data_IF_053425362052
#
_entry.id   IF_053425362052
#
_cell.length_a   1.000
_cell.length_b   1.000
_cell.length_c   1.000
_cell.angle_alpha   90.00
_cell.angle_beta   90.00
_cell.angle_gamma   90.00
#
_symmetry.space_group_name_H-M   'P 1'
#
loop_
_entity.id
_entity.type
_entity.pdbx_description
1 polymer ?
#
# COMPACT_ATOMS: atom_id res chain seq x y z
N UNK A 1 -38.77 14.78 31.59
CA UNK A 1 -37.16 14.93 31.14
C UNK A 1 -36.94 14.07 30.29
N UNK A 2 -37.24 15.01 28.85
CA UNK A 2 -36.62 13.91 27.67
C UNK A 2 -35.50 14.12 27.75
N UNK A 3 -34.60 12.68 27.42
CA UNK A 3 -33.07 13.05 26.84
C UNK A 3 -32.71 13.16 25.64
N UNK A 4 -32.39 14.24 25.57
CA UNK A 4 -31.84 13.59 24.12
C UNK A 4 -30.68 13.55 23.58
N UNK A 5 -30.56 12.48 22.57
CA UNK A 5 -29.69 11.98 22.68
C UNK A 5 -28.98 12.22 21.40
N UNK A 6 -28.02 13.14 21.88
CA UNK A 6 -26.47 13.80 20.74
C UNK A 6 -26.00 12.88 19.63
N UNK A 7 -26.62 12.51 18.72
CA UNK A 7 -25.96 12.12 17.84
C UNK A 7 -24.88 12.45 17.38
N UNK A 8 -23.98 12.14 18.01
CA UNK A 8 -22.45 13.07 17.63
C UNK A 8 -21.84 12.46 16.06
N UNK A 9 -21.82 13.06 15.11
CA UNK A 9 -21.46 12.30 14.00
C UNK A 9 -20.15 12.05 13.70
N UNK A 10 -20.01 10.90 13.44
CA UNK A 10 -18.62 10.10 13.45
C UNK A 10 -18.02 10.63 12.04
N UNK A 11 -16.77 11.02 12.68
CA UNK A 11 -16.07 11.76 11.49
C UNK A 11 -15.14 11.43 10.57
N UNK A 12 -15.71 10.54 9.34
CA UNK A 12 -15.88 9.46 8.37
C UNK A 12 -14.15 9.99 8.10
N UNK A 13 -13.35 8.70 8.14
CA UNK A 13 -12.02 8.65 7.50
C UNK A 13 -11.80 8.84 5.86
N UNK A 14 -11.78 9.76 5.51
CA UNK A 14 -11.82 9.94 4.13
C UNK A 14 -13.11 9.82 3.58
N UNK A 15 -13.04 8.71 1.67
CA UNK A 15 -14.31 8.48 1.39
C UNK A 15 -13.99 6.99 1.02
N UNK A 16 -15.76 5.97 1.39
CA UNK A 16 -15.39 4.57 0.87
C UNK A 16 -14.13 3.78 0.76
N UNK A 17 -13.56 2.97 2.04
CA UNK A 17 -12.31 1.92 1.90
C UNK A 17 -12.60 0.68 1.29
N UNK A 18 -14.05 0.67 0.55
CA UNK A 18 -13.84 -0.80 0.04
C UNK A 18 -14.05 -0.51 -1.19
N UNK A 19 -13.33 -1.46 -2.03
CA UNK A 19 -13.69 -1.57 -3.57
C UNK A 19 -14.95 -1.64 -3.95
N UNK A 20 -15.55 -2.43 -3.75
CA UNK A 20 -17.25 -3.20 -3.93
C UNK A 20 -18.06 -2.39 -3.18
N UNK A 21 -19.06 -2.36 -3.55
CA UNK A 21 -20.36 -2.09 -2.20
C UNK A 21 -20.45 -2.74 -1.10
N UNK A 22 -19.94 -2.55 -0.29
CA UNK A 22 -19.89 -3.14 1.12
C UNK A 22 -21.22 -2.75 2.19
N UNK A 23 -21.10 -3.84 3.01
CA UNK A 23 -22.11 -3.29 4.26
C UNK A 23 -22.07 -2.07 4.96
N UNK A 24 -22.51 -1.22 5.58
CA UNK A 24 -22.62 0.56 6.03
C UNK A 24 -21.67 -0.16 7.56
N UNK A 25 -21.99 -1.31 7.85
CA UNK A 25 -21.38 -2.32 9.31
C UNK A 25 -20.23 -2.24 8.81
N UNK A 26 -19.65 -2.62 8.02
CA UNK A 26 -17.89 -3.12 7.46
C UNK A 26 -17.30 -1.85 7.60
N UNK A 27 -17.74 -0.78 6.75
CA UNK A 27 -17.16 0.33 6.66
C UNK A 27 -17.11 1.08 7.95
N UNK A 28 -18.22 1.09 9.02
CA UNK A 28 -17.63 1.79 10.04
C UNK A 28 -17.21 0.74 11.11
N UNK A 29 -16.96 -0.76 10.83
CA UNK A 29 -15.83 -1.50 12.19
C UNK A 29 -14.19 -0.86 11.70
N UNK A 30 -14.37 -0.70 10.04
CA UNK A 30 -12.93 -0.77 9.62
C UNK A 30 -12.26 1.23 10.04
N UNK A 31 -13.55 2.11 10.14
CA UNK A 31 -13.61 3.62 10.42
C UNK A 31 -12.86 3.19 12.02
N UNK A 32 -13.59 2.58 12.56
CA UNK A 32 -13.49 2.52 14.11
C UNK A 32 -12.36 2.19 14.66
N UNK A 33 -11.84 0.85 13.34
CA UNK A 33 -10.46 0.56 14.58
C UNK A 33 -9.16 1.31 13.79
N UNK A 34 -9.52 2.02 13.09
CA UNK A 34 -8.26 3.40 12.39
C UNK A 34 -8.73 4.48 13.06
N UNK A 35 -9.59 4.75 13.88
CA UNK A 35 -10.16 5.46 15.17
C UNK A 35 -9.41 5.18 16.37
N UNK A 36 -9.75 3.73 16.53
CA UNK A 36 -8.99 3.72 17.38
C UNK A 36 -7.50 4.27 17.74
N UNK A 37 -6.87 3.93 16.49
CA UNK A 37 -5.24 3.42 16.23
C UNK A 37 -4.99 4.84 16.32
N UNK A 38 -5.31 5.61 15.60
CA UNK A 38 -5.38 7.37 15.92
C UNK A 38 -5.29 7.77 16.88
N UNK A 39 -6.19 7.43 17.94
CA UNK A 39 -6.23 8.00 19.18
C UNK A 39 -5.24 7.18 19.84
N UNK A 40 -4.76 6.53 19.95
CA UNK A 40 -3.99 5.85 20.89
C UNK A 40 -2.36 6.61 20.24
N UNK A 41 -2.10 6.75 18.86
CA UNK A 41 -1.26 7.64 18.42
C UNK A 41 -0.89 8.56 18.73
N UNK A 42 -2.25 9.74 19.46
CA UNK A 42 -2.16 10.60 19.64
C UNK A 42 -1.41 11.00 21.09
N UNK A 43 -1.99 9.93 21.74
CA UNK A 43 -1.48 9.54 23.86
C UNK A 43 -0.36 9.19 23.70
N UNK A 44 0.39 8.48 22.29
CA UNK A 44 1.27 8.09 22.26
C UNK A 44 2.63 9.39 22.01
N UNK A 45 2.28 9.95 21.09
CA UNK A 45 2.69 11.62 20.88
C UNK A 45 2.76 12.60 22.26
N UNK A 46 2.18 12.58 23.23
CA UNK A 46 1.80 13.67 24.27
C UNK A 46 2.70 13.07 25.59
N UNK A 47 2.27 11.21 25.32
CA UNK A 47 3.68 10.92 26.66
C UNK A 47 5.15 11.27 26.05
N UNK A 48 5.17 10.79 24.58
CA UNK A 48 7.02 11.48 24.50
C UNK A 48 7.02 12.84 24.82
N UNK A 49 6.21 14.01 24.15
CA UNK A 49 6.16 15.13 24.58
C UNK A 49 6.60 15.55 25.58
N UNK A 50 5.48 14.95 26.59
CA UNK A 50 5.75 15.19 28.26
C UNK A 50 7.26 14.67 28.86
N UNK A 51 7.79 13.19 28.37
CA UNK A 51 8.99 12.43 28.41
C UNK A 51 10.32 13.45 28.25
N UNK A 52 9.95 13.84 26.81
CA UNK A 52 11.11 15.17 27.05
C UNK A 52 11.21 16.01 27.68
N UNK A 53 10.23 16.46 28.15
CA UNK A 53 9.92 17.68 29.05
C UNK A 53 10.71 17.44 30.14
N UNK A 54 10.23 16.42 30.75
CA UNK A 54 10.69 15.53 31.93
C UNK A 54 12.06 15.43 32.14
N UNK A 55 12.83 14.69 30.68
CA UNK A 55 13.94 15.01 30.82
C UNK A 55 15.09 16.04 30.89
N UNK A 56 14.74 17.11 29.95
CA UNK A 56 15.05 18.36 29.75
C UNK A 56 14.91 19.29 31.50
N UNK A 57 14.40 18.79 32.03
CA UNK A 57 13.42 19.31 33.56
C UNK A 57 14.91 18.59 34.61
N UNK A 58 15.09 17.75 34.15
CA UNK A 58 16.17 16.72 35.35
C UNK A 58 15.57 15.36 35.47
N UNK A 59 14.61 15.51 35.53
CA UNK A 59 13.51 14.18 36.00
C UNK A 59 13.37 13.33 35.14
N UNK A 60 14.56 12.62 35.37
CA UNK A 60 14.77 10.98 34.61
C UNK A 60 13.81 10.01 34.80
N UNK A 61 13.59 10.32 36.25
CA UNK A 61 12.39 8.76 36.45
C UNK A 61 11.10 9.05 35.93
N UNK A 62 10.47 10.49 35.99
CA UNK A 62 9.22 10.53 35.45
C UNK A 62 9.57 10.68 33.93
N UNK A 63 10.36 11.19 33.14
CA UNK A 63 11.31 10.51 32.10
C UNK A 63 10.92 9.31 31.31
N UNK A 64 11.34 8.27 32.13
CA UNK A 64 11.26 7.01 32.02
C UNK A 64 9.83 6.51 31.96
N UNK A 65 9.20 6.97 33.18
CA UNK A 65 7.65 6.07 33.12
C UNK A 65 6.51 6.76 32.19
N UNK A 66 7.02 7.77 31.20
CA UNK A 66 6.20 8.03 30.53
C UNK A 66 6.76 8.11 29.48
N UNK A 67 7.75 7.59 28.58
CA UNK A 67 8.35 7.05 27.70
C UNK A 67 8.18 5.20 27.79
N UNK A 68 7.64 4.96 28.68
CA UNK A 68 6.95 3.94 28.64
C UNK A 68 5.73 3.67 28.47
N UNK A 69 4.86 4.68 29.19
CA UNK A 69 3.61 4.64 28.92
C UNK A 69 3.07 5.02 27.05
N UNK A 70 4.05 5.50 26.52
CA UNK A 70 4.33 6.04 25.58
C UNK A 70 4.27 4.87 24.20
N UNK A 71 5.33 3.70 24.75
CA UNK A 71 5.61 2.45 24.18
C UNK A 71 4.03 1.41 24.35
N UNK A 72 3.65 1.58 25.26
CA UNK A 72 2.52 0.95 25.55
C UNK A 72 1.07 1.33 24.61
N UNK A 73 1.57 2.55 24.27
CA UNK A 73 0.74 3.35 23.48
C UNK A 73 0.63 3.00 21.69
N UNK A 74 1.97 2.85 21.92
CA UNK A 74 2.47 2.32 20.52
C UNK A 74 1.78 0.96 20.08
N UNK A 75 1.90 0.09 21.35
CA UNK A 75 2.02 -1.15 20.90
C UNK A 75 0.45 -1.56 20.71
N UNK A 76 -0.53 -0.54 21.32
CA UNK A 76 -1.95 -0.32 21.20
C UNK A 76 -2.25 -0.28 19.85
N UNK A 77 -1.53 1.10 19.18
CA UNK A 77 -1.78 1.40 17.91
C UNK A 77 -1.48 0.87 16.66
N UNK A 78 -0.45 -0.28 16.57
CA UNK A 78 0.29 -1.48 16.20
C UNK A 78 -0.91 -2.30 16.35
N UNK A 79 -1.29 -2.66 17.45
CA UNK A 79 -2.52 -3.52 17.26
C UNK A 79 -3.87 -3.13 16.71
N UNK A 80 -4.22 -2.50 16.82
CA UNK A 80 -5.71 -1.48 15.99
C UNK A 80 -5.39 -1.35 14.57
N UNK A 81 -4.23 -1.08 13.68
CA UNK A 81 -4.14 -1.07 12.54
C UNK A 81 -3.78 -2.37 12.05
N UNK A 82 -3.04 -3.51 12.48
CA UNK A 82 -3.08 -4.55 12.19
C UNK A 82 -4.93 -5.30 11.95
N UNK A 83 -5.67 -5.11 13.37
CA UNK A 83 -7.05 -5.26 13.80
C UNK A 83 -7.85 -4.89 12.04
N UNK A 84 -7.51 -3.48 11.78
CA UNK A 84 -7.73 -2.70 10.80
C UNK A 84 -7.44 -3.36 9.32
N UNK A 85 -6.27 -3.45 9.16
CA UNK A 85 -5.59 -3.90 7.71
C UNK A 85 -5.95 -5.51 7.69
N UNK A 86 -6.07 -6.31 8.68
CA UNK A 86 -6.78 -7.35 8.13
C UNK A 86 -8.23 -8.00 8.30
N UNK A 87 -8.99 -6.89 8.50
CA UNK A 87 -10.13 -6.84 8.68
C UNK A 87 -10.64 -6.54 7.15
N UNK A 88 -9.94 -5.13 6.55
CA UNK A 88 -10.31 -5.09 5.21
C UNK A 88 -9.86 -6.19 4.02
N UNK A 89 -8.33 -6.71 4.41
CA UNK A 89 -7.78 -6.99 3.44
C UNK A 89 -8.71 -8.72 3.36
N UNK A 90 -9.31 -9.36 4.44
CA UNK A 90 -10.08 -10.25 4.15
C UNK A 90 -11.53 -9.86 3.77
N UNK A 91 -11.68 -8.61 4.24
CA UNK A 91 -13.30 -8.24 3.67
C UNK A 91 -13.22 -7.95 1.97
N UNK A 92 -12.26 -7.36 1.47
CA UNK A 92 -11.74 -7.37 -0.06
C UNK A 92 -11.14 -8.53 -0.97
N UNK A 93 -10.65 -9.68 -0.33
CA UNK A 93 -10.17 -10.77 -0.91
C UNK A 93 -10.75 -12.10 -0.52
N UNK A 94 -11.60 -12.28 0.20
CA UNK A 94 -13.24 -12.74 0.57
C UNK A 94 -13.63 -13.71 -0.89
N UNK A 95 -13.50 -15.16 -0.84
CA UNK A 95 -13.70 -16.21 -2.10
C UNK A 95 -15.30 -15.16 -2.64
N UNK A 96 -14.68 -15.51 -4.38
CA UNK A 96 -15.76 -14.58 -4.98
C UNK A 96 -15.60 -12.87 -5.39
N UNK A 97 -15.05 -12.68 -4.23
CA UNK A 97 -14.32 -11.06 -4.33
C UNK A 97 -13.04 -10.67 -5.64
N UNK A 98 -12.66 -11.36 -5.98
CA UNK A 98 -11.63 -11.27 -6.59
C UNK A 98 -11.12 -12.74 -7.20
N UNK A 99 -10.59 -13.11 -8.41
CA UNK A 99 -9.89 -14.35 -9.33
C UNK A 99 -8.65 -14.37 -8.13
N UNK A 100 -8.29 -15.44 -8.00
CA UNK A 100 -7.58 -16.66 -7.67
C UNK A 100 -6.08 -15.62 -7.61
N UNK A 101 -5.64 -15.60 -9.15
CA UNK A 101 -4.72 -14.85 -9.19
C UNK A 101 -4.64 -13.31 -9.10
N UNK A 102 -5.26 -12.82 -8.47
CA UNK A 102 -5.75 -11.46 -8.16
C UNK A 102 -5.61 -11.03 -6.52
N UNK A 103 -4.84 -10.14 -6.23
CA UNK A 103 -4.77 -9.52 -4.97
C UNK A 103 -5.38 -8.25 -4.80
N UNK A 104 -6.75 -7.92 -3.72
CA UNK A 104 -6.74 -6.37 -3.38
C UNK A 104 -6.21 -5.88 -2.61
N UNK A 105 -5.38 -4.95 -2.57
CA UNK A 105 -4.67 -3.79 -1.48
C UNK A 105 -5.11 -2.69 -1.14
N UNK A 106 -6.23 -1.90 -1.81
CA UNK A 106 -7.38 -1.22 -1.33
C UNK A 106 -7.57 -0.95 -0.23
N UNK A 107 -7.71 0.36 0.45
CA UNK A 107 -7.67 0.38 1.44
C UNK A 107 -6.49 0.17 2.96
N UNK A 108 -5.44 -0.20 2.62
CA UNK A 108 -4.62 -0.97 3.23
C UNK A 108 -3.47 0.95 3.17
N UNK A 109 -2.69 0.33 4.37
CA UNK A 109 -1.18 1.59 4.64
C UNK A 109 -0.49 1.14 3.58
N UNK A 110 0.31 1.81 3.75
CA UNK A 110 1.68 1.61 2.92
C UNK A 110 2.84 0.32 3.19
N UNK A 111 2.78 0.48 4.23
CA UNK A 111 4.02 -0.58 4.75
C UNK A 111 2.76 -1.75 5.06
N UNK A 112 1.60 -2.41 5.19
CA UNK A 112 0.94 -2.82 5.52
C UNK A 112 0.41 -3.53 4.44
N UNK A 113 0.15 -2.50 2.72
CA UNK A 113 0.47 -3.09 1.43
C UNK A 113 1.98 -3.76 1.28
N UNK A 114 3.13 -3.21 1.50
CA UNK A 114 4.37 -4.40 1.31
C UNK A 114 3.80 -5.29 1.72
N UNK A 115 4.03 -5.30 2.93
CA UNK A 115 4.15 -6.51 3.84
C UNK A 115 3.40 -7.63 3.15
N UNK A 116 1.87 -7.61 2.67
CA UNK A 116 1.09 -8.62 1.90
C UNK A 116 1.33 -9.03 0.71
N UNK A 117 1.55 -7.59 -0.29
CA UNK A 117 2.17 -8.21 -1.40
C UNK A 117 4.01 -8.99 -1.84
N UNK A 118 4.62 -8.74 -0.57
CA UNK A 118 5.59 -9.46 -0.90
C UNK A 118 5.73 -10.92 -0.20
N UNK A 119 4.57 -11.51 0.37
CA UNK A 119 3.82 -12.36 1.04
C UNK A 119 3.21 -13.06 -0.10
N UNK A 120 2.44 -12.51 -0.52
CA UNK A 120 1.34 -13.03 -1.37
C UNK A 120 2.30 -13.52 -3.05
N UNK A 121 3.10 -12.31 -3.31
CA UNK A 121 4.29 -12.80 -4.36
C UNK A 121 5.02 -14.31 -4.43
N UNK A 122 5.41 -14.39 -2.67
CA UNK A 122 6.39 -15.48 -2.41
C UNK A 122 5.66 -16.72 -2.78
N UNK A 123 4.16 -16.97 -2.12
CA UNK A 123 3.51 -17.88 -2.03
C UNK A 123 2.81 -18.49 -3.56
N UNK A 124 2.73 -16.98 -4.88
CA UNK A 124 2.45 -17.57 -5.96
C UNK A 124 3.53 -17.75 -6.62
N UNK A 125 5.03 -18.08 -6.41
CA UNK A 125 6.09 -18.51 -7.07
C UNK A 125 6.27 -19.68 -6.60
N UNK A 126 6.11 -19.90 -5.31
CA UNK A 126 6.22 -21.29 -5.06
C UNK A 126 5.02 -22.24 -5.29
N UNK A 127 3.91 -21.89 -5.43
CA UNK A 127 2.97 -22.68 -6.23
C UNK A 127 2.44 -22.46 -8.08
N UNK A 128 3.78 -22.08 -8.45
CA UNK A 128 4.37 -21.90 -9.81
C UNK A 128 3.22 -21.35 -10.48
N UNK A 129 2.82 -20.35 -9.80
CA UNK A 129 1.65 -19.02 -10.73
C UNK A 129 3.07 -18.15 -11.18
N UNK A 130 2.56 -17.66 -12.78
CA UNK A 130 3.68 -17.08 -13.41
C UNK A 130 3.29 -15.69 -13.38
N UNK A 131 1.91 -15.23 -12.92
CA UNK A 131 1.87 -13.69 -13.00
C UNK A 131 0.69 -13.57 -11.84
N UNK A 132 0.65 -12.37 -11.68
CA UNK A 132 -0.44 -11.74 -10.10
C UNK A 132 -1.13 -10.39 -10.59
N UNK A 133 -2.11 -10.01 -10.32
CA UNK A 133 -3.33 -9.15 -10.58
C UNK A 133 -3.19 -8.06 -9.33
N UNK A 134 -2.67 -6.93 -9.31
CA UNK A 134 -2.94 -6.07 -7.50
C UNK A 134 -3.71 -5.28 -8.03
N UNK A 135 -5.03 -5.25 -7.16
CA UNK A 135 -5.54 -3.72 -6.99
C UNK A 135 -4.90 -2.83 -5.96
N UNK A 136 -4.65 -2.26 -6.42
CA UNK A 136 -4.05 -1.01 -5.23
C UNK A 136 -5.20 0.51 -4.90
N UNK A 137 -6.18 0.36 -5.55
CA UNK A 137 -7.54 1.41 -5.59
C UNK A 137 -7.34 2.32 -6.50
N UNK A 138 -7.72 3.52 -6.77
CA UNK A 138 -8.04 4.58 -7.59
C UNK A 138 -7.79 5.84 -7.28
N UNK A 139 -7.52 5.93 -5.89
CA UNK A 139 -6.87 7.08 -5.13
C UNK A 139 -7.69 7.82 -4.48
N UNK A 140 -9.37 7.93 -5.42
CA UNK A 140 -10.34 8.70 -4.55
C UNK A 140 -10.85 8.76 -3.24
N UNK A 141 -10.15 7.39 -2.49
CA UNK A 141 -10.55 7.67 -0.68
C UNK A 141 -9.21 7.80 -0.21
N UNK A 142 -8.26 7.84 -0.48
CA UNK A 142 -6.63 8.19 0.21
C UNK A 142 -6.87 9.09 1.10
N UNK A 143 -6.72 9.51 2.30
CA UNK A 143 -6.35 11.10 2.97
C UNK A 143 -5.36 11.85 1.85
N UNK A 144 -6.02 12.48 1.23
CA UNK A 144 -5.62 13.70 0.75
C UNK A 144 -5.84 13.56 -1.17
N UNK A 145 -6.32 12.29 -1.49
CA UNK A 145 -6.04 11.99 -3.06
C UNK A 145 -5.37 11.52 -3.28
N UNK A 146 -4.49 11.47 -2.22
CA UNK A 146 -2.67 10.53 -3.05
C UNK A 146 -2.53 8.89 -2.68
N UNK A 147 -2.45 8.62 -4.20
CA UNK A 147 -2.50 7.21 -4.50
C UNK A 147 -1.50 6.69 -3.95
N UNK A 148 -0.85 6.32 -2.77
CA UNK A 148 0.62 6.04 -1.92
C UNK A 148 0.94 4.54 -2.18
N UNK A 149 -0.33 3.98 -2.27
CA UNK A 149 -0.29 1.78 -2.70
C UNK A 149 0.57 1.98 -3.85
N UNK A 150 0.26 2.57 -5.06
CA UNK A 150 0.76 2.72 -6.34
C UNK A 150 2.21 2.48 -6.19
N UNK A 151 2.88 3.45 -6.26
CA UNK A 151 4.03 3.76 -6.29
C UNK A 151 5.26 2.61 -5.45
N UNK A 152 4.36 2.61 -3.93
CA UNK A 152 5.13 1.40 -2.93
C UNK A 152 5.31 0.19 -4.09
N UNK A 153 3.79 -0.16 -4.58
CA UNK A 153 3.95 -1.70 -5.11
C UNK A 153 5.07 -1.57 -5.83
N UNK A 154 4.79 -0.69 -6.84
CA UNK A 154 5.74 -0.29 -7.95
C UNK A 154 7.48 -0.50 -7.75
N UNK A 155 7.74 -0.18 -6.59
CA UNK A 155 8.82 -0.25 -5.94
C UNK A 155 9.22 -1.78 -5.60
N UNK A 156 8.37 -2.45 -4.94
CA UNK A 156 8.50 -3.74 -4.31
C UNK A 156 8.68 -4.79 -5.44
N UNK A 157 8.00 -4.88 -6.76
CA UNK A 157 8.13 -4.91 -7.96
C UNK A 157 9.54 -5.02 -8.29
N UNK A 158 10.34 -3.62 -8.22
CA UNK A 158 11.81 -3.18 -8.56
C UNK A 158 12.48 -4.10 -7.54
N UNK A 159 12.42 -4.26 -6.24
CA UNK A 159 13.31 -4.53 -5.37
C UNK A 159 13.08 -6.04 -5.46
N UNK A 160 12.42 -6.44 -6.25
CA UNK A 160 12.27 -8.49 -5.91
C UNK A 160 12.65 -8.77 -7.74
N UNK A 161 13.33 -7.48 -8.61
CA UNK A 161 13.39 -8.24 -9.69
C UNK A 161 12.21 -8.09 -11.14
N UNK A 162 11.06 -8.08 -10.34
CA UNK A 162 9.77 -8.57 -11.23
C UNK A 162 9.59 -7.42 -12.53
N UNK A 163 9.43 -7.99 -13.51
CA UNK A 163 8.73 -6.84 -14.44
C UNK A 163 6.99 -6.75 -14.08
N UNK A 164 6.61 -5.51 -14.07
CA UNK A 164 5.12 -5.15 -14.02
C UNK A 164 4.87 -4.06 -15.54
N UNK A 165 3.12 -3.99 -15.09
CA UNK A 165 2.57 -3.32 -16.61
C UNK A 165 1.44 -2.71 -15.68
N UNK A 166 1.30 -1.29 -15.34
CA UNK A 166 0.27 -0.49 -14.57
C UNK A 166 -0.95 -0.62 -16.18
N UNK A 167 -2.18 -0.65 -15.43
CA UNK A 167 -3.38 -0.73 -16.23
C UNK A 167 -3.84 0.62 -16.15
N UNK A 168 -4.46 1.38 -17.79
CA UNK A 168 -4.30 2.31 -17.30
C UNK A 168 -5.35 3.23 -16.28
N UNK A 169 -6.48 2.38 -16.09
CA UNK A 169 -8.09 2.68 -15.80
C UNK A 169 -8.27 2.54 -14.55
N UNK A 170 -8.38 1.56 -14.34
CA UNK A 170 -8.61 0.81 -12.91
C UNK A 170 -7.68 0.64 -11.64
N UNK A 171 -6.71 1.45 -11.27
CA UNK A 171 -5.55 1.21 -10.29
C UNK A 171 -5.25 -0.19 -9.99
N UNK A 172 -5.14 -0.75 -11.27
CA UNK A 172 -4.54 -2.39 -11.10
C UNK A 172 -3.02 -2.51 -11.79
N UNK A 173 -2.25 -3.28 -11.23
CA UNK A 173 -0.74 -3.57 -11.57
C UNK A 173 -0.90 -5.11 -11.98
N UNK A 174 -0.47 -5.43 -13.58
CA UNK A 174 0.29 -6.81 -13.74
C UNK A 174 1.30 -7.18 -13.13
N UNK A 175 1.56 -8.05 -12.45
CA UNK A 175 3.05 -8.40 -12.06
C UNK A 175 3.70 -9.82 -13.03
N UNK A 176 4.61 -10.09 -13.71
CA UNK A 176 4.98 -10.99 -14.01
C UNK A 176 5.72 -11.74 -12.96
N UNK A 177 5.72 -12.59 -12.62
CA UNK A 177 6.06 -13.62 -11.08
C UNK A 177 7.99 -14.40 -11.44
N UNK A 178 7.68 -14.85 -13.23
CA UNK A 178 8.68 -15.56 -13.56
C UNK A 178 10.11 -14.14 -13.70
N UNK A 179 10.05 -13.25 -13.33
CA UNK A 179 11.51 -12.51 -13.63
C UNK A 179 11.26 -11.97 -15.36
N UNK A 180 10.34 -12.55 -16.07
CA UNK A 180 10.68 -12.11 -17.85
C UNK A 180 10.08 -10.98 -18.18
N UNK A 181 10.25 -10.34 -19.13
CA UNK A 181 9.32 -9.63 -19.90
C UNK A 181 7.77 -9.74 -19.87
N UNK A 182 7.10 -8.44 -19.51
CA UNK A 182 5.75 -8.59 -19.49
C UNK A 182 4.90 -8.74 -21.14
N UNK A 183 4.48 -9.71 -20.93
CA UNK A 183 4.07 -10.13 -22.40
C UNK A 183 2.88 -9.23 -22.18
N UNK A 184 2.53 -8.28 -22.88
CA UNK A 184 1.51 -7.39 -23.60
C UNK A 184 -0.06 -7.52 -23.93
N UNK A 185 0.13 -8.94 -24.52
CA UNK A 185 -0.96 -9.75 -25.09
C UNK A 185 -1.94 -10.40 -23.61
N UNK A 186 -1.29 -10.83 -22.36
CA UNK A 186 -1.28 -11.60 -21.47
C UNK A 186 -2.07 -10.26 -20.34
N UNK A 187 -1.27 -9.53 -19.91
CA UNK A 187 -1.50 -7.95 -19.62
C UNK A 187 -3.50 -7.24 -19.87
N UNK A 188 -3.46 -7.23 -21.24
CA UNK A 188 -4.41 -6.67 -21.90
C UNK A 188 -5.64 -7.65 -22.66
N UNK A 189 -5.56 -8.75 -22.10
CA UNK A 189 -6.43 -9.82 -22.95
C UNK A 189 -7.61 -10.23 -21.44
N UNK A 190 -7.38 -9.44 -20.09
CA UNK A 190 -8.90 -9.80 -19.15
C UNK A 190 -9.63 -8.38 -19.42
N UNK A 191 -10.33 -8.37 -20.56
CA UNK A 191 -11.72 -7.61 -20.44
C UNK A 191 -12.84 -8.94 -19.88
N UNK A 192 -13.23 -8.30 -18.73
CA UNK A 192 -14.07 -9.11 -18.17
C UNK A 192 -14.91 -8.67 -17.18
N UNK A 193 -14.67 -7.34 -16.54
CA UNK A 193 -15.34 -7.23 -15.36
C UNK A 193 -16.29 -5.97 -15.72
N UNK A 194 -17.63 -5.43 -16.54
CA UNK A 194 -18.30 -4.92 -17.25
C UNK A 194 -18.83 -4.69 -15.72
N UNK A 195 -18.90 -3.74 -14.54
CA UNK A 195 -19.96 -3.23 -14.08
C UNK A 195 -20.83 -2.81 -14.70
N UNK A 196 -22.28 -3.09 -14.81
CA UNK A 196 -23.23 -3.15 -15.55
C UNK A 196 -23.63 -1.97 -15.10
N UNK A 197 -23.68 -1.06 -16.12
CA UNK A 197 -24.06 0.43 -16.32
C UNK A 197 -25.03 0.24 -17.43
N UNK A 198 -27.03 0.20 -17.13
CA UNK A 198 -28.09 0.31 -18.00
C UNK A 198 -28.03 1.93 -18.90
N UNK A 199 -27.74 2.37 -20.18
CA UNK A 199 -27.87 3.44 -20.93
C UNK A 199 -26.90 4.08 -21.20
N UNK A 200 -26.83 3.86 -22.68
CA UNK A 200 -25.62 4.65 -23.99
C UNK A 200 -25.57 4.00 -25.21
N UNK A 201 -26.23 4.10 -26.32
CA UNK A 201 -25.95 3.84 -27.58
C UNK A 201 -24.76 3.98 -27.88
N UNK A 202 -24.23 2.96 -29.04
CA UNK A 202 -23.45 2.91 -29.79
C UNK A 202 -23.45 4.15 -30.66
N UNK A 203 -22.15 4.60 -31.18
CA UNK A 203 -22.03 5.46 -32.43
C UNK A 203 -20.41 5.23 -32.85
N UNK A 204 -20.44 4.48 -34.27
CA UNK A 204 -19.01 4.18 -34.36
C UNK A 204 -18.28 5.62 -34.71
N UNK A 205 -17.17 5.97 -34.96
CA UNK A 205 -16.12 6.57 -35.86
C UNK A 205 -14.95 6.33 -36.03
N UNK A 206 -14.55 6.47 -37.44
CA UNK A 206 -13.38 6.21 -37.97
C UNK A 206 -12.12 6.61 -37.42
N UNK A 207 -11.34 6.20 -38.18
CA UNK A 207 -10.03 6.12 -37.84
C UNK A 207 -9.42 7.73 -38.67
N UNK A 208 -7.91 7.69 -38.18
CA UNK A 208 -7.06 8.77 -39.17
C UNK A 208 -5.81 8.10 -38.19
N UNK A 209 -4.60 7.83 -39.29
CA UNK A 209 -3.38 7.45 -39.36
C UNK A 209 -2.44 8.83 -39.25
N UNK A 210 -1.30 9.23 -38.83
CA UNK A 210 -0.59 9.87 -38.88
C UNK A 210 0.79 9.43 -39.47
N UNK A 211 1.30 9.96 -40.75
CA UNK A 211 2.36 9.67 -41.20
C UNK A 211 3.59 10.06 -40.73
N UNK A 212 4.99 9.37 -40.16
CA UNK A 212 6.09 10.44 -39.59
C UNK A 212 6.65 10.00 -40.75
N UNK A 213 7.39 10.81 -40.92
CA UNK A 213 8.56 11.05 -42.17
C UNK A 213 10.24 11.18 -41.57
N UNK A 214 11.08 10.94 -41.52
CA UNK A 214 12.64 10.60 -40.71
C UNK A 214 13.09 11.94 -40.81
N UNK A 215 13.86 12.29 -39.95
CA UNK A 215 15.12 13.36 -40.01
C UNK A 215 16.06 13.58 -38.81
N UNK A 216 17.40 12.32 -39.18
CA UNK A 216 18.71 12.40 -37.96
C UNK A 216 19.52 13.47 -38.20
N UNK A 217 19.79 14.00 -37.23
CA UNK A 217 21.04 14.83 -36.45
C UNK A 217 22.09 14.01 -35.48
N UNK A 218 23.16 14.04 -35.76
CA UNK A 218 24.28 13.76 -34.55
C UNK A 218 24.18 14.77 -33.83
N UNK A 219 24.63 14.59 -32.41
CA UNK A 219 25.61 15.19 -31.90
C UNK A 219 26.12 14.53 -30.57
N UNK A 220 27.42 14.35 -30.27
CA UNK A 220 27.91 13.61 -29.82
C UNK A 220 28.64 14.57 -28.37
N UNK A 221 28.60 13.78 -27.52
CA UNK A 221 29.25 14.57 -26.29
C UNK A 221 30.06 12.81 -25.22
N UNK A 222 31.07 12.79 -24.96
CA UNK A 222 31.81 11.92 -24.37
C UNK A 222 32.02 12.20 -22.90
N UNK A 223 31.45 12.12 -21.95
CA UNK A 223 32.52 12.11 -20.49
C UNK A 223 32.39 10.76 -19.66
N UNK A 224 32.88 10.23 -19.31
CA UNK A 224 34.05 8.76 -19.30
C UNK A 224 34.41 9.38 -17.39
N UNK A 225 33.87 8.24 -16.87
CA UNK A 225 33.99 8.04 -15.06
C UNK A 225 33.17 6.96 -14.86
N UNK A 226 33.19 5.76 -14.64
CA UNK A 226 34.62 5.03 -14.18
C UNK A 226 34.18 3.85 -13.42
N UNK A 227 34.95 2.83 -13.87
CA UNK A 227 33.79 1.01 -13.34
C UNK A 227 33.99 0.88 -12.15
N UNK A 228 33.43 1.19 -11.01
CA UNK A 228 33.11 0.44 -10.06
C UNK A 228 31.62 0.12 -9.34
N UNK A 229 31.03 -0.40 -10.35
CA UNK A 229 29.62 -0.43 -10.21
C UNK A 229 28.77 -1.60 -9.56
N UNK A 230 29.34 -2.70 -9.05
CA UNK A 230 29.05 -4.05 -8.79
C UNK A 230 28.83 -4.09 -6.88
N UNK A 231 30.23 -3.53 -6.72
CA UNK A 231 30.50 -3.50 -4.93
C UNK A 231 29.59 -2.35 -4.41
N UNK A 232 29.36 -1.66 -4.58
CA UNK A 232 28.67 -0.13 -4.17
C UNK A 232 26.93 -0.15 -4.41
N UNK A 233 26.35 -1.27 -5.31
CA UNK A 233 25.13 -1.03 -5.46
C UNK A 233 24.68 -2.34 -4.09
N UNK A 234 25.87 -3.84 -4.20
CA UNK A 234 24.95 -4.44 -3.51
C UNK A 234 25.46 -3.95 -1.64
N UNK A 235 26.14 -2.84 -1.55
CA UNK A 235 26.66 -2.15 -0.26
C UNK A 235 25.28 -1.56 -0.02
N UNK A 236 24.48 -1.02 -0.98
CA UNK A 236 23.72 -0.09 -0.78
C UNK A 236 22.46 -1.02 -0.24
N UNK A 237 22.23 -1.68 -0.78
CA UNK A 237 21.07 -2.93 -0.91
C UNK A 237 21.54 -3.37 0.79
N UNK A 238 23.03 -3.94 0.86
CA UNK A 238 22.61 -4.35 2.35
C UNK A 238 23.00 -3.27 3.60
N UNK A 239 23.08 -2.31 3.54
CA UNK A 239 22.44 -0.77 4.23
C UNK A 239 21.13 -0.48 4.39
N UNK A 240 20.38 -0.52 3.14
CA UNK A 240 18.66 -0.69 3.33
C UNK A 240 18.54 -1.84 4.06
N UNK A 241 18.53 -2.68 4.16
CA UNK A 241 17.79 -3.84 4.64
C UNK A 241 18.82 -4.25 5.39
N UNK A 242 19.23 -4.00 6.42
CA UNK A 242 20.44 -4.71 7.19
C UNK A 242 19.48 -3.75 8.42
N UNK A 243 19.20 -2.80 8.61
CA UNK A 243 18.18 -2.40 9.60
C UNK A 243 16.74 -2.90 9.35
N UNK A 244 15.81 -3.49 8.51
CA UNK A 244 15.02 -3.72 8.65
C UNK A 244 14.52 -4.89 9.09
N UNK A 245 15.70 -6.21 8.68
CA UNK A 245 16.21 -7.27 8.88
C UNK A 245 16.12 -7.40 10.44
N UNK A 246 17.34 -6.33 11.09
CA UNK A 246 17.56 -6.24 12.18
C UNK A 246 16.38 -5.78 13.09
N UNK A 247 15.31 -4.47 12.46
CA UNK A 247 13.95 -4.54 13.40
C UNK A 247 13.43 -5.76 13.23
N UNK A 248 12.96 -6.34 12.55
CA UNK A 248 12.73 -7.42 11.97
C UNK A 248 12.94 -9.06 13.61
N UNK A 249 13.96 -9.16 13.04
CA UNK A 249 14.51 -9.77 14.44
C UNK A 249 14.39 -9.43 16.00
N UNK A 250 14.79 -8.17 16.39
CA UNK A 250 14.71 -6.99 17.42
C UNK A 250 13.42 -7.36 17.90
N UNK A 251 12.26 -7.32 17.05
CA UNK A 251 10.53 -7.61 17.17
C UNK A 251 10.09 -8.94 17.81
N UNK A 252 11.30 -9.33 16.99
CA UNK A 252 11.12 -11.33 17.65
C UNK A 252 11.57 -11.85 18.80
N UNK A 253 12.30 -11.41 19.30
CA UNK A 253 13.68 -11.46 20.52
C UNK A 253 13.09 -10.79 21.86
N UNK A 254 12.30 -9.43 21.54
CA UNK A 254 11.58 -9.23 22.96
C UNK A 254 10.29 -9.66 23.58
N UNK A 255 10.07 -10.89 23.61
CA UNK A 255 8.85 -11.60 24.15
C UNK A 255 9.57 -12.48 25.02
#
# INVERSE_FOLDING_TARGET
MSYEMSTQHTTRVGARPFNHNQSQAAEEEYDRLRDLARREAQKRSECFAKSQQAYSNGDGAAAHALSQEGKDHGAKMEQYNKQASDFIFRENNADGRVPPDTIDLHGQFVEEAEDILEQRIRYAQSHGENHLHVIVGKGNHSANHVQKIKPRVEQVCRELGLQYHTEPNEGRIYVNLTGGAVDMQQASNWGGYQQSYPGGQAQQSHGYQPQHQQQYHHQQQQQQHGGQGQQDEIEKVVKKFLPRIINKLLRMLCH
#
